data_IF_526296768388
#
_entry.id   IF_526296768388
#
_cell.length_a   1.000
_cell.length_b   1.000
_cell.length_c   1.000
_cell.angle_alpha   90.00
_cell.angle_beta   90.00
_cell.angle_gamma   90.00
#
_symmetry.space_group_name_H-M   'P 1'
#
loop_
_entity.id
_entity.type
_entity.pdbx_description
1 polymer ?
#
# COMPACT_ATOMS: atom_id res chain seq x y z
N UNK A 1 44.67 -39.40 -14.93
CA UNK A 1 43.13 -39.47 -15.16
C UNK A 1 42.57 -38.97 -13.97
N UNK A 2 42.65 -38.29 -13.08
CA UNK A 2 42.21 -37.26 -12.56
C UNK A 2 42.07 -35.61 -12.71
N UNK A 3 42.64 -35.42 -13.33
CA UNK A 3 43.57 -34.14 -13.59
C UNK A 3 42.28 -33.51 -14.41
N UNK A 4 42.10 -34.05 -15.75
CA UNK A 4 41.11 -33.65 -16.83
C UNK A 4 39.59 -33.61 -15.93
N UNK A 5 39.24 -34.48 -14.54
CA UNK A 5 37.93 -34.46 -14.08
C UNK A 5 37.77 -33.50 -13.70
N UNK A 6 38.90 -33.09 -13.19
CA UNK A 6 38.61 -31.62 -12.11
C UNK A 6 38.75 -30.58 -12.97
N UNK A 7 39.58 -30.21 -14.19
CA UNK A 7 39.00 -29.09 -14.78
C UNK A 7 37.42 -28.91 -15.67
N UNK A 8 37.28 -30.15 -15.97
CA UNK A 8 35.57 -30.40 -16.34
C UNK A 8 34.40 -30.19 -15.49
N UNK A 9 34.59 -30.15 -13.99
CA UNK A 9 33.72 -29.58 -13.46
C UNK A 9 33.82 -28.40 -13.14
N UNK A 10 35.24 -27.26 -13.22
CA UNK A 10 35.27 -25.51 -13.06
C UNK A 10 34.49 -25.00 -14.04
N UNK A 11 34.69 -25.64 -15.25
CA UNK A 11 33.79 -25.48 -16.69
C UNK A 11 32.57 -25.82 -16.42
N UNK A 12 31.91 -25.99 -16.27
CA UNK A 12 30.40 -26.86 -15.90
C UNK A 12 29.46 -25.43 -14.89
N UNK A 13 30.46 -24.61 -14.58
CA UNK A 13 29.83 -23.71 -13.40
C UNK A 13 29.88 -22.47 -14.41
N UNK A 14 30.41 -22.09 -15.19
CA UNK A 14 30.22 -21.26 -16.17
C UNK A 14 29.31 -20.56 -17.02
N UNK A 15 28.32 -21.44 -17.13
CA UNK A 15 27.27 -21.27 -18.23
C UNK A 15 26.00 -20.93 -17.44
N UNK A 16 25.71 -19.88 -16.62
CA UNK A 16 24.37 -19.60 -15.84
C UNK A 16 24.41 -18.09 -15.82
N UNK A 17 25.37 -17.57 -16.63
CA UNK A 17 24.67 -15.73 -16.03
C UNK A 17 25.15 -15.27 -17.42
N UNK A 18 24.54 -15.45 -18.55
CA UNK A 18 24.57 -14.81 -19.84
C UNK A 18 23.38 -13.40 -19.31
N UNK A 19 23.93 -12.16 -19.61
CA UNK A 19 23.42 -11.08 -19.46
C UNK A 19 22.05 -10.75 -19.86
N UNK A 20 21.79 -11.85 -20.95
CA UNK A 20 20.21 -11.99 -21.55
C UNK A 20 19.20 -12.61 -20.91
N UNK A 21 19.84 -13.55 -20.21
CA UNK A 21 19.03 -14.18 -19.02
C UNK A 21 18.52 -13.55 -17.83
N UNK A 22 19.49 -12.54 -17.47
CA UNK A 22 18.99 -11.13 -16.34
C UNK A 22 18.21 -10.38 -16.98
N UNK A 23 18.10 -10.05 -18.18
CA UNK A 23 17.11 -8.94 -19.01
C UNK A 23 15.78 -9.04 -18.49
N UNK A 24 15.18 -10.26 -18.25
CA UNK A 24 13.68 -10.62 -18.11
C UNK A 24 13.36 -10.52 -16.57
N UNK A 25 14.08 -10.45 -15.43
CA UNK A 25 14.13 -10.38 -13.96
C UNK A 25 13.84 -9.08 -13.81
N UNK A 26 14.36 -7.88 -14.62
CA UNK A 26 14.38 -6.41 -14.22
C UNK A 26 12.85 -5.75 -14.81
N UNK A 27 12.47 -6.16 -16.05
CA UNK A 27 11.22 -5.83 -16.27
C UNK A 27 10.08 -6.25 -14.98
N UNK A 28 10.23 -7.66 -13.95
CA UNK A 28 9.08 -8.03 -13.26
C UNK A 28 9.57 -7.36 -12.21
N UNK A 29 10.89 -7.29 -11.45
CA UNK A 29 11.41 -6.45 -10.45
C UNK A 29 11.15 -5.17 -10.49
N UNK A 30 10.89 -4.20 -11.71
CA UNK A 30 10.69 -2.85 -11.87
C UNK A 30 8.75 -2.23 -12.18
N UNK A 31 8.32 -3.40 -12.46
CA UNK A 31 7.05 -3.42 -12.16
C UNK A 31 6.30 -3.27 -11.00
N UNK A 32 6.76 -4.63 -10.50
CA UNK A 32 6.70 -4.89 -8.53
C UNK A 32 7.41 -3.47 -7.95
N UNK A 33 8.43 -3.00 -8.34
CA UNK A 33 8.93 -1.68 -7.51
C UNK A 33 7.69 -0.65 -7.68
N UNK A 34 7.29 -0.13 -9.19
CA UNK A 34 6.61 0.76 -9.40
C UNK A 34 5.34 0.78 -8.94
N UNK A 35 4.30 -0.57 -8.91
CA UNK A 35 2.92 -1.09 -8.09
C UNK A 35 3.26 -0.88 -6.37
N UNK A 36 4.42 -1.40 -6.03
CA UNK A 36 4.95 -1.42 -4.82
C UNK A 36 4.91 0.22 -4.08
N UNK A 37 5.52 1.20 -4.88
CA UNK A 37 5.55 2.58 -4.44
C UNK A 37 4.36 3.28 -4.61
N UNK A 38 3.59 2.86 -5.76
CA UNK A 38 2.02 3.42 -6.02
C UNK A 38 1.12 2.72 -4.75
N UNK A 39 1.52 1.45 -4.04
CA UNK A 39 0.28 1.11 -3.60
C UNK A 39 0.80 2.00 -2.24
N UNK A 40 2.19 1.88 -1.78
CA UNK A 40 2.16 2.54 -0.20
C UNK A 40 2.11 4.03 -0.45
N UNK A 41 1.75 4.79 -1.60
CA UNK A 41 1.46 6.35 -1.54
C UNK A 41 -0.26 6.20 -1.05
N UNK A 42 -0.58 5.12 -1.90
CA UNK A 42 -2.09 4.91 -1.42
C UNK A 42 -2.85 4.83 0.16
N UNK A 43 -1.84 3.82 0.67
CA UNK A 43 -1.58 3.92 1.83
C UNK A 43 -1.13 4.65 2.94
N UNK A 44 -0.52 5.58 2.78
CA UNK A 44 -0.05 7.18 3.01
C UNK A 44 -0.94 7.51 2.76
N UNK A 45 -2.01 8.29 1.89
CA UNK A 45 -2.78 8.97 2.06
C UNK A 45 -4.50 8.14 2.45
N UNK A 46 -4.21 7.12 1.93
CA UNK A 46 -5.64 6.62 3.33
C UNK A 46 -5.44 6.97 5.04
N UNK A 47 -4.24 6.59 5.67
CA UNK A 47 -3.58 7.15 7.01
C UNK A 47 -4.26 8.38 7.67
N UNK A 48 -3.85 9.56 6.13
CA UNK A 48 -3.88 10.53 6.49
C UNK A 48 -5.28 10.81 6.54
N UNK A 49 -6.32 10.44 5.56
CA UNK A 49 -7.90 10.65 5.78
C UNK A 49 -8.39 10.22 6.84
N UNK A 50 -7.39 8.97 7.36
CA UNK A 50 -8.18 8.13 8.72
C UNK A 50 -7.84 8.97 9.84
N UNK A 51 -6.72 9.91 9.87
CA UNK A 51 -5.99 11.03 11.19
C UNK A 51 -7.02 12.25 10.93
N UNK A 52 -7.15 12.72 9.65
CA UNK A 52 -8.55 13.61 9.61
C UNK A 52 -9.67 13.71 10.15
N UNK A 53 -10.35 12.17 9.73
CA UNK A 53 -11.59 11.95 10.01
C UNK A 53 -11.31 11.90 11.42
N UNK A 54 -10.68 11.09 12.29
CA UNK A 54 -10.71 11.04 13.91
C UNK A 54 -10.68 12.83 14.15
N UNK A 55 -10.06 13.08 14.10
CA UNK A 55 -10.20 14.55 14.61
C UNK A 55 -11.26 15.21 13.81
N UNK A 56 -11.81 15.51 13.08
CA UNK A 56 -13.09 15.90 13.09
C UNK A 56 -14.48 15.48 13.74
N UNK A 57 -14.39 13.77 13.50
CA UNK A 57 -15.43 13.34 14.87
C UNK A 57 -15.46 13.73 16.08
N UNK A 58 -13.72 13.51 16.76
CA UNK A 58 -13.27 14.42 17.87
C UNK A 58 -14.08 15.92 17.96
N UNK A 59 -13.92 15.91 17.18
CA UNK A 59 -14.38 18.21 17.29
C UNK A 59 -16.04 18.63 17.56
N UNK A 60 -16.89 17.72 16.50
CA UNK A 60 -18.14 18.15 15.79
C UNK A 60 -19.10 16.46 15.75
N UNK A 61 -18.29 15.54 16.91
CA UNK A 61 -19.28 14.31 16.22
C UNK A 61 -19.35 13.62 15.13
N UNK A 62 -20.00 12.46 15.47
CA UNK A 62 -20.38 11.65 13.99
C UNK A 62 -21.02 11.39 12.58
N UNK A 63 -21.96 12.53 13.31
CA UNK A 63 -22.68 12.98 12.09
C UNK A 63 -22.79 14.12 11.06
N UNK A 64 -23.25 13.68 9.87
CA UNK A 64 -22.86 14.16 8.84
C UNK A 64 -23.92 15.04 8.39
N UNK A 65 -25.18 15.48 8.71
CA UNK A 65 -25.91 16.58 9.26
C UNK A 65 -25.31 17.48 9.33
N UNK A 66 -24.62 17.66 10.75
CA UNK A 66 -24.25 19.04 11.16
C UNK A 66 -22.58 19.14 11.22
N UNK A 67 -22.06 18.22 10.76
CA UNK A 67 -20.62 18.34 10.69
C UNK A 67 -20.13 19.00 9.00
N UNK A 68 -20.12 20.04 8.44
CA UNK A 68 -19.65 20.49 6.99
C UNK A 68 -18.35 19.90 6.88
N UNK A 69 -17.07 19.96 7.93
CA UNK A 69 -16.11 18.87 7.51
C UNK A 69 -16.15 17.54 7.73
N UNK A 70 -17.16 16.46 7.65
CA UNK A 70 -17.01 15.18 7.31
C UNK A 70 -17.16 15.18 5.87
N UNK A 71 -18.46 16.30 5.50
CA UNK A 71 -19.31 15.94 4.21
C UNK A 71 -17.43 16.55 3.27
N UNK A 72 -16.68 17.33 3.43
CA UNK A 72 -15.74 17.43 2.96
C UNK A 72 -14.95 16.56 2.49
N UNK A 73 -14.82 15.69 3.77
CA UNK A 73 -13.52 14.82 3.56
C UNK A 73 -14.59 13.60 2.91
N UNK A 74 -15.88 13.48 2.52
CA UNK A 74 -16.32 12.27 2.36
C UNK A 74 -16.36 12.61 0.40
N UNK A 75 -16.03 13.94 0.34
CA UNK A 75 -15.93 14.28 -1.07
C UNK A 75 -14.28 13.59 -1.22
N UNK A 76 -13.25 14.08 -0.59
CA UNK A 76 -11.96 13.84 -0.58
C UNK A 76 -12.37 12.03 -0.54
N UNK A 77 -12.64 11.68 0.29
CA UNK A 77 -12.46 10.07 0.06
C UNK A 77 -12.79 9.53 -1.31
N UNK A 78 -13.91 10.45 -1.86
CA UNK A 78 -14.14 9.73 -3.48
C UNK A 78 -13.37 10.38 -4.73
N UNK A 79 -12.81 11.41 -4.66
CA UNK A 79 -11.42 11.72 -5.11
C UNK A 79 -10.63 10.80 -5.51
N UNK A 80 -10.20 10.30 -3.88
CA UNK A 80 -8.76 9.73 -3.62
C UNK A 80 -9.43 7.63 -4.49
N UNK A 81 -10.38 7.78 -4.87
CA UNK A 81 -11.23 6.59 -5.44
C UNK A 81 -11.27 5.17 -4.15
N UNK A 82 -11.40 5.97 -3.00
CA UNK A 82 -12.06 4.73 -1.85
C UNK A 82 -13.40 4.53 -1.95
N UNK A 83 -13.64 3.25 -1.59
CA UNK A 83 -15.42 3.15 -1.67
C UNK A 83 -16.23 3.27 -0.32
N UNK A 84 -17.18 4.17 -0.63
CA UNK A 84 -18.45 4.84 0.56
C UNK A 84 -18.24 3.62 1.33
N UNK A 85 -18.42 2.15 1.43
CA UNK A 85 -18.64 1.52 2.58
C UNK A 85 -16.93 1.30 3.56
N UNK A 86 -16.10 1.77 3.10
CA UNK A 86 -14.81 1.91 3.35
C UNK A 86 -14.86 3.19 4.35
N UNK A 87 -15.50 4.19 3.61
CA UNK A 87 -16.26 5.28 4.43
C UNK A 87 -16.74 5.00 5.83
N UNK A 88 -17.41 4.64 5.64
CA UNK A 88 -18.97 3.97 6.32
C UNK A 88 -18.17 3.34 7.25
N UNK A 89 -17.68 1.99 7.11
CA UNK A 89 -16.50 1.70 8.37
C UNK A 89 -15.52 2.07 9.21
N UNK A 90 -14.70 3.14 8.60
CA UNK A 90 -13.66 3.89 9.08
C UNK A 90 -15.05 5.25 10.23
N UNK A 91 -16.11 5.48 9.84
CA UNK A 91 -16.66 5.99 10.43
C UNK A 91 -17.21 5.53 11.79
N UNK A 92 -17.99 4.59 11.64
CA UNK A 92 -18.30 3.59 12.97
C UNK A 92 -17.31 2.90 13.90
N UNK A 93 -15.81 2.71 13.15
CA UNK A 93 -14.89 2.10 14.05
C UNK A 93 -14.26 3.42 15.18
N UNK A 94 -14.30 4.65 14.36
CA UNK A 94 -14.05 6.00 15.06
C UNK A 94 -15.00 6.39 16.15
N UNK A 95 -16.45 6.01 15.57
CA UNK A 95 -17.79 5.94 17.11
C UNK A 95 -17.08 5.17 18.21
N UNK A 96 -17.05 4.16 18.00
CA UNK A 96 -16.86 2.57 18.49
C UNK A 96 -15.84 3.07 19.32
N UNK A 97 -14.81 3.66 19.05
CA UNK A 97 -13.58 3.88 19.87
C UNK A 97 -13.93 5.02 20.63
N UNK A 98 -14.43 6.26 20.16
CA UNK A 98 -14.71 6.96 20.77
C UNK A 98 -15.18 6.34 22.24
N UNK A 99 -16.60 5.88 22.41
CA UNK A 99 -17.65 5.56 23.21
C UNK A 99 -16.66 4.77 24.46
N UNK A 100 -16.04 3.47 23.82
CA UNK A 100 -15.14 2.96 24.49
C UNK A 100 -14.27 3.54 25.58
N UNK A 101 -14.15 4.84 25.30
CA UNK A 101 -12.76 5.62 25.89
C UNK A 101 -13.43 6.31 26.65
N UNK A 102 -14.38 6.69 27.02
CA UNK A 102 -14.74 7.47 28.63
C UNK A 102 -15.23 6.28 29.75
#
# INVERSE_FOLDING_TARGET
MEVMRREMLLHARRLWVSSHFMKGHSKWDNIKDTKLAASANKAKAAEQLMAKMKRIVRAGGPDLKFNKDLVQLQLEYRNANFSDDAFQRALKNVQVRIFHCN
#
